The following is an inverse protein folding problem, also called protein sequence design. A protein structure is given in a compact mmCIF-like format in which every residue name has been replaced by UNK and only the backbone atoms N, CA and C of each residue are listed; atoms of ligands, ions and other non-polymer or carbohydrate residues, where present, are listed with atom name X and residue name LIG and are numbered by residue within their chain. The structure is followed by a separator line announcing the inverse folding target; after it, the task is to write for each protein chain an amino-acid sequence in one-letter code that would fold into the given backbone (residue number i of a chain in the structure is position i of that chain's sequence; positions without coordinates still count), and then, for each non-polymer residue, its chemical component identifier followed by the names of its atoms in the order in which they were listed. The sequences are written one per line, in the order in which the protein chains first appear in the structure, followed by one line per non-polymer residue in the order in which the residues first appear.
data_IF_310825255328
#
_entry.id   IF_310825255328
#
_cell.length_a   1.000
_cell.length_b   1.000
_cell.length_c   1.000
_cell.angle_alpha   90.00
_cell.angle_beta   90.00
_cell.angle_gamma   90.00
#
_symmetry.space_group_name_H-M   'P 1'
#
loop_
_entity.id
_entity.type
_entity.pdbx_description
1 polymer ?
#
# COMPACT_ATOMS: atom_id res chain seq x y z
N UNK A 1 5.15 9.44 -8.13
CA UNK A 1 5.34 8.47 -6.99
C UNK A 1 4.35 7.44 -7.02
N UNK A 2 4.44 6.03 -7.10
CA UNK A 2 3.32 5.03 -6.62
C UNK A 2 3.75 4.70 -5.05
N UNK A 3 2.90 4.31 -4.30
CA UNK A 3 2.45 3.69 -3.46
C UNK A 3 1.68 2.38 -3.26
N UNK A 4 2.27 1.38 -3.08
CA UNK A 4 1.25 0.42 -3.34
C UNK A 4 1.17 -0.48 -1.95
N UNK A 5 -0.01 -1.32 -1.63
CA UNK A 5 -0.31 -1.98 -0.11
C UNK A 5 -0.71 -3.41 -0.87
N UNK A 6 0.15 -4.28 -0.30
CA UNK A 6 -0.24 -6.06 -0.20
C UNK A 6 -1.18 -6.10 1.40
N UNK A 7 -1.90 -7.04 1.25
CA UNK A 7 -2.55 -7.74 2.46
C UNK A 7 -2.21 -9.00 2.36
N UNK A 8 -1.76 -8.82 4.34
CA UNK A 8 -1.89 -11.11 4.06
C UNK A 8 -2.71 -11.78 3.80
N UNK A 9 -2.68 -12.77 3.36
CA UNK A 9 -3.59 -13.94 3.10
C UNK A 9 -4.67 -13.57 2.18
N UNK A 10 -4.23 -12.31 1.42
CA UNK A 10 -5.10 -11.70 0.19
C UNK A 10 -4.63 -12.95 -0.92
N UNK A 11 -5.66 -14.19 -1.75
CA UNK A 11 -5.48 -14.58 -2.22
C UNK A 11 -5.97 -14.10 -3.49
N UNK A 12 -6.61 -13.38 -3.60
CA UNK A 12 -6.96 -12.42 -5.11
C UNK A 12 -5.64 -11.64 -5.57
N UNK A 13 -5.45 -10.70 -4.96
CA UNK A 13 -4.04 -10.16 -5.29
C UNK A 13 -3.05 -10.05 -4.36
N UNK A 14 -1.93 -11.28 -4.55
CA UNK A 14 -1.29 -11.52 -3.69
C UNK A 14 -0.17 -10.81 -3.72
N UNK A 15 0.67 -10.16 -2.35
CA UNK A 15 1.60 -9.16 -1.50
C UNK A 15 2.49 -9.23 -2.81
N UNK A 16 3.06 -10.35 -3.27
CA UNK A 16 4.11 -10.27 -4.15
C UNK A 16 4.18 -9.72 -5.93
N UNK A 17 2.95 -9.85 -6.08
CA UNK A 17 2.34 -9.59 -7.60
C UNK A 17 1.77 -7.96 -7.11
N UNK A 18 1.85 -7.37 -6.20
CA UNK A 18 1.26 -6.14 -6.22
C UNK A 18 2.26 -5.43 -5.64
N UNK A 19 3.31 -5.90 -5.08
CA UNK A 19 5.03 -4.99 -5.06
C UNK A 19 5.43 -5.51 -6.16
N UNK A 20 5.57 -5.77 -7.23
CA UNK A 20 6.05 -6.23 -8.54
C UNK A 20 5.37 -5.44 -9.50
N UNK A 21 4.20 -5.03 -9.48
CA UNK A 21 3.52 -3.73 -10.17
C UNK A 21 3.98 -2.42 -9.62
N UNK A 22 4.34 -2.24 -8.34
CA UNK A 22 5.05 -1.05 -7.91
C UNK A 22 6.13 -0.56 -8.63
N UNK A 23 7.29 -1.54 -8.43
CA UNK A 23 8.44 -1.85 -8.97
C UNK A 23 8.48 -1.22 -9.96
N UNK A 24 7.51 -1.63 -11.31
CA UNK A 24 7.79 -0.90 -12.60
C UNK A 24 7.91 0.41 -12.66
N UNK A 25 7.90 1.37 -11.56
CA UNK A 25 7.40 2.80 -11.27
C UNK A 25 9.07 3.56 -10.85
N UNK A 26 10.16 4.31 -11.20
CA UNK A 26 10.85 5.14 -11.07
C UNK A 26 10.86 5.27 -9.77
N UNK A 27 9.93 5.81 -9.20
CA UNK A 27 9.28 6.35 -7.79
C UNK A 27 8.58 5.79 -6.89
N UNK A 28 8.72 4.27 -6.89
CA UNK A 28 7.76 3.59 -5.89
C UNK A 28 7.90 3.75 -4.81
N UNK A 29 6.92 2.61 -3.58
CA UNK A 29 7.14 2.21 -1.96
C UNK A 29 6.33 1.43 -2.38
N UNK A 30 6.60 0.34 -1.17
CA UNK A 30 5.59 -0.96 -0.92
C UNK A 30 5.39 -0.90 0.68
N UNK A 31 4.46 -1.32 0.89
CA UNK A 31 3.84 -1.21 2.45
C UNK A 31 3.11 -3.09 2.95
N UNK A 32 3.41 -3.37 3.68
CA UNK A 32 2.86 -4.73 3.65
C UNK A 32 1.71 -4.79 4.92
N UNK A 33 0.67 -4.71 4.77
CA UNK A 33 -0.38 -4.61 5.63
C UNK A 33 -0.89 -5.95 6.49
N UNK A 34 -0.19 -6.45 7.83
CA UNK A 34 -0.71 -7.82 8.46
C UNK A 34 -2.09 -7.60 8.79
N UNK A 35 -2.91 -8.11 8.03
CA UNK A 35 -4.17 -8.15 7.77
C UNK A 35 -4.93 -9.65 8.43
N UNK A 36 -6.29 -9.67 8.80
CA UNK A 36 -6.80 -11.23 8.94
C UNK A 36 -8.47 -11.21 8.45
N UNK A 37 -8.60 -9.90 7.84
CA UNK A 37 -9.87 -9.69 6.98
C UNK A 37 -10.66 -9.91 5.70
N UNK A 38 -8.99 -10.18 5.44
CA UNK A 38 -9.10 -10.43 3.83
C UNK A 38 -9.39 -9.26 2.58
N UNK A 39 -8.93 -9.52 1.00
CA UNK A 39 -9.37 -8.25 0.34
C UNK A 39 -10.37 -7.48 0.73
N UNK A 40 -11.27 -7.41 0.80
CA UNK A 40 -12.79 -6.94 0.71
C UNK A 40 -12.87 -6.01 2.56
N UNK A 41 -11.86 -6.70 3.00
CA UNK A 41 -12.16 -5.52 4.48
C UNK A 41 -10.70 -4.72 4.34
N UNK A 42 -9.90 -4.17 3.41
CA UNK A 42 -9.44 -2.99 3.15
C UNK A 42 -10.10 -1.72 3.33
N UNK A 43 -10.76 -1.99 3.84
CA UNK A 43 -11.70 -0.20 3.77
C UNK A 43 -11.94 -0.75 5.72
N UNK A 44 -12.30 -1.88 5.98
CA UNK A 44 -12.71 -1.98 7.30
C UNK A 44 -11.43 -1.87 8.44
N UNK A 45 -10.07 -2.08 8.19
CA UNK A 45 -9.25 -1.87 9.07
C UNK A 45 -8.00 -0.52 8.44
N UNK A 46 -8.99 0.30 7.93
CA UNK A 46 -8.20 1.65 7.53
C UNK A 46 -6.93 1.63 8.63
N UNK A 47 -7.13 1.94 9.58
CA UNK A 47 -6.51 2.43 10.84
C UNK A 47 -5.11 1.25 11.10
N UNK A 48 -5.36 0.08 9.82
CA UNK A 48 -3.46 -0.32 10.20
C UNK A 48 -2.83 -0.20 9.04
N UNK A 49 -3.34 0.61 8.53
CA UNK A 49 -2.41 1.33 6.75
C UNK A 49 -2.74 2.19 6.51
N UNK A 50 -3.44 2.93 7.28
CA UNK A 50 -3.73 5.22 6.94
C UNK A 50 -2.86 5.45 7.10
N UNK A 51 -2.34 5.33 8.26
CA UNK A 51 -0.93 6.03 8.73
C UNK A 51 -0.03 5.92 7.64
N UNK A 52 0.28 4.83 7.05
CA UNK A 52 1.43 5.13 6.25
C UNK A 52 1.00 5.24 4.73
N UNK A 53 -0.40 4.90 4.56
CA UNK A 53 -0.71 6.60 3.60
C UNK A 53 -0.74 8.16 3.79
N UNK A 54 -0.70 8.30 5.14
CA UNK A 54 -0.95 9.91 5.21
C UNK A 54 1.00 10.24 5.44
N UNK A 55 1.65 9.21 5.91
CA UNK A 55 3.14 9.72 5.73
C UNK A 55 3.44 9.78 4.77
N UNK A 56 3.10 8.91 3.53
CA UNK A 56 3.26 9.21 2.08
C UNK A 56 2.75 9.95 1.31
N UNK A 57 1.96 10.59 1.26
CA UNK A 57 1.06 11.83 1.23
C UNK A 57 1.50 12.69 1.59
N UNK A 58 2.07 13.45 2.87
CA UNK A 58 2.90 14.12 3.55
C UNK A 58 4.45 14.46 2.95
N UNK A 59 4.90 13.53 2.77
CA UNK A 59 6.26 13.19 1.62
C UNK A 59 6.07 13.47 0.06
N UNK A 60 4.90 13.62 -0.39
CA UNK A 60 4.51 13.91 -1.55
C UNK A 60 3.67 14.89 -1.95
N UNK A 61 3.30 16.05 -1.06
CA UNK A 61 2.93 17.17 -0.70
C UNK A 61 4.49 18.31 -0.61
N UNK A 62 5.23 18.19 -0.29
CA UNK A 62 6.46 18.58 -0.50
C UNK A 62 7.49 18.34 -1.81
N UNK A 63 7.38 18.00 -2.29
CA UNK A 63 7.95 18.02 -3.98
C UNK A 63 7.03 18.46 -5.20
N UNK A 64 6.10 19.10 -4.60
CA UNK A 64 5.05 19.46 -5.65
C UNK A 64 5.25 20.62 -5.50
N UNK A 65 6.51 21.43 -6.34
CA UNK A 65 6.70 22.86 -6.66
C UNK A 65 5.92 22.91 -7.85
#
# INVERSE_FOLDING_TARGET
KVLTMGFTDDLLYPDDLVRAVGERFKYHRHFFVPDNVGHDGFLLNFNDWAPNLYHFLKVSKFKRK
#
